data_IF_415120287029
#
_entry.id   IF_415120287029
#
_cell.length_a   1.000
_cell.length_b   1.000
_cell.length_c   1.000
_cell.angle_alpha   90.00
_cell.angle_beta   90.00
_cell.angle_gamma   90.00
#
_symmetry.space_group_name_H-M   'P 1'
#
loop_
_entity.id
_entity.type
_entity.pdbx_description
1 polymer ?
#
# COMPACT_ATOMS: atom_id res chain seq x y z
N UNK A 1 -42.20 -30.58 -27.06
CA UNK A 1 -43.06 -32.38 -26.68
C UNK A 1 -41.17 -33.08 -26.59
N UNK A 2 -40.70 -34.04 -26.02
CA UNK A 2 -41.02 -33.95 -24.57
C UNK A 2 -39.83 -33.07 -23.91
N UNK A 3 -40.11 -32.61 -22.67
CA UNK A 3 -39.62 -33.50 -21.40
C UNK A 3 -38.63 -33.99 -21.04
N UNK A 4 -37.41 -33.71 -19.99
CA UNK A 4 -36.42 -34.38 -19.62
C UNK A 4 -35.84 -33.63 -18.60
N UNK A 5 -36.92 -33.63 -17.17
CA UNK A 5 -36.28 -32.92 -16.33
C UNK A 5 -35.44 -34.05 -14.94
N UNK A 6 -34.25 -33.31 -14.60
CA UNK A 6 -33.78 -33.72 -12.80
C UNK A 6 -33.91 -32.74 -12.19
N UNK A 7 -33.93 -33.15 -10.57
CA UNK A 7 -33.77 -31.98 -9.74
C UNK A 7 -33.22 -32.92 -8.10
N UNK A 8 -32.56 -31.37 -7.59
CA UNK A 8 -31.37 -32.09 -6.32
C UNK A 8 -32.98 -31.65 -5.38
N UNK A 9 -32.69 -31.63 -3.86
CA UNK A 9 -30.69 -32.06 -3.40
C UNK A 9 -31.09 -33.58 -2.62
N UNK A 10 -30.91 -33.69 -1.34
CA UNK A 10 -30.89 -32.79 -0.13
C UNK A 10 -29.36 -32.34 1.21
N UNK A 11 -29.50 -32.29 2.09
CA UNK A 11 -28.02 -32.18 3.35
C UNK A 11 -27.99 -33.12 4.24
N UNK A 12 -27.08 -32.90 4.76
CA UNK A 12 -26.81 -33.32 6.41
C UNK A 12 -25.40 -34.29 6.50
N UNK A 13 -24.67 -34.22 7.80
CA UNK A 13 -23.98 -32.93 8.88
C UNK A 13 -23.08 -34.11 9.58
N UNK A 14 -22.30 -33.20 10.32
CA UNK A 14 -21.54 -33.68 11.24
C UNK A 14 -20.13 -34.48 10.89
N UNK A 15 -19.37 -35.21 11.96
CA UNK A 15 -18.86 -34.84 12.89
C UNK A 15 -17.41 -34.46 12.91
N UNK A 16 -16.37 -34.83 14.50
CA UNK A 16 -15.09 -33.68 14.47
C UNK A 16 -13.74 -34.24 14.75
N UNK A 17 -12.72 -33.75 14.73
CA UNK A 17 -11.23 -34.26 15.40
C UNK A 17 -10.45 -35.22 15.29
N UNK A 18 -9.28 -34.98 15.33
CA UNK A 18 -8.46 -34.38 16.09
C UNK A 18 -6.68 -34.01 15.04
N UNK A 19 -6.29 -32.92 15.13
CA UNK A 19 -5.37 -32.04 15.98
C UNK A 19 -4.21 -32.92 15.53
N UNK A 20 -2.54 -31.85 16.05
CA UNK A 20 -1.42 -31.48 14.77
C UNK A 20 -0.33 -32.03 15.60
N UNK A 21 0.93 -30.86 15.00
CA UNK A 21 2.51 -30.40 15.68
C UNK A 21 3.58 -31.79 15.17
N UNK A 22 4.55 -30.82 14.97
CA UNK A 22 4.78 -29.52 15.21
C UNK A 22 6.56 -29.56 14.22
N UNK A 23 7.40 -28.72 14.33
CA UNK A 23 8.46 -28.42 13.89
C UNK A 23 9.79 -28.84 15.17
N UNK A 24 10.75 -28.69 14.87
CA UNK A 24 11.86 -28.62 15.82
C UNK A 24 13.42 -28.12 15.32
N UNK A 25 14.04 -27.37 16.10
CA UNK A 25 14.77 -26.55 15.68
C UNK A 25 16.33 -26.75 16.92
N UNK A 26 17.32 -27.17 16.33
CA UNK A 26 18.48 -26.72 17.39
C UNK A 26 18.50 -27.45 18.52
N UNK A 27 19.82 -28.08 19.35
CA UNK A 27 20.18 -27.91 20.54
C UNK A 27 20.19 -28.78 21.29
N UNK A 28 21.51 -29.67 22.05
CA UNK A 28 21.20 -31.15 22.48
C UNK A 28 23.09 -31.64 22.68
N UNK A 29 23.86 -31.72 23.27
CA UNK A 29 25.35 -32.45 23.50
C UNK A 29 24.83 -33.86 24.29
N UNK A 30 25.79 -34.42 23.80
CA UNK A 30 26.40 -35.58 25.47
C UNK A 30 26.15 -37.18 23.95
N UNK A 31 26.99 -38.53 24.20
CA UNK A 31 28.06 -38.39 24.70
C UNK A 31 28.72 -39.84 24.07
N UNK A 32 29.91 -39.67 23.14
CA UNK A 32 31.09 -41.36 23.58
C UNK A 32 30.03 -42.42 22.89
N UNK A 33 30.11 -42.81 21.68
CA UNK A 33 30.86 -44.21 21.29
C UNK A 33 30.50 -45.31 21.40
N UNK A 34 30.64 -45.91 19.93
CA UNK A 34 30.86 -47.47 19.76
C UNK A 34 31.67 -47.37 18.28
N UNK A 35 31.96 -48.44 18.08
CA UNK A 35 33.39 -48.47 17.01
C UNK A 35 33.13 -48.93 15.64
N UNK A 36 33.93 -48.29 14.76
CA UNK A 36 34.21 -47.98 13.22
C UNK A 36 34.19 -49.85 12.72
N UNK A 37 33.18 -50.76 12.50
CA UNK A 37 33.42 -51.98 12.40
C UNK A 37 31.82 -51.94 11.61
N UNK A 38 30.75 -51.54 10.60
CA UNK A 38 30.23 -52.51 9.85
C UNK A 38 29.22 -51.98 8.66
N UNK A 39 29.98 -50.85 8.47
CA UNK A 39 28.75 -50.19 6.90
C UNK A 39 29.38 -50.69 5.77
N UNK A 40 29.69 -52.27 5.78
CA UNK A 40 29.70 -52.98 4.31
C UNK A 40 28.47 -54.48 4.03
N UNK A 41 27.61 -53.90 4.66
CA UNK A 41 26.62 -55.26 4.22
C UNK A 41 25.28 -54.76 3.82
N UNK A 42 25.71 -53.77 2.26
CA UNK A 42 24.33 -53.60 1.87
C UNK A 42 24.73 -53.20 0.18
N UNK A 43 26.22 -53.05 -0.13
CA UNK A 43 26.65 -52.75 -1.53
C UNK A 43 26.79 -53.79 -2.87
N UNK A 44 26.64 -55.02 -2.19
CA UNK A 44 26.91 -56.17 -3.54
C UNK A 44 25.71 -57.35 -3.75
N UNK A 45 24.57 -56.23 -4.50
CA UNK A 45 24.28 -57.28 -4.61
C UNK A 45 23.28 -56.86 -5.95
N UNK A 46 23.66 -56.17 -7.15
CA UNK A 46 23.35 -55.41 -8.01
C UNK A 46 24.21 -56.20 -9.36
N UNK A 47 23.70 -56.80 -10.31
CA UNK A 47 24.09 -57.24 -12.03
C UNK A 47 24.36 -56.80 -12.63
N UNK A 48 25.89 -56.42 -12.66
CA UNK A 48 26.65 -55.46 -13.94
C UNK A 48 25.61 -55.54 -15.23
N UNK A 49 25.31 -56.51 -15.32
CA UNK A 49 24.83 -56.15 -16.93
C UNK A 49 23.49 -55.72 -16.97
N UNK A 50 22.61 -55.67 -15.82
CA UNK A 50 21.47 -55.10 -15.77
C UNK A 50 21.57 -53.14 -15.65
N UNK A 51 22.59 -52.79 -14.49
CA UNK A 51 23.53 -51.48 -14.92
C UNK A 51 24.14 -51.22 -16.65
N UNK A 52 24.33 -51.66 -16.99
CA UNK A 52 25.56 -51.41 -18.44
C UNK A 52 23.68 -51.08 -19.25
N UNK A 53 22.77 -52.05 -19.27
CA UNK A 53 21.89 -52.30 -20.23
C UNK A 53 20.76 -50.95 -19.96
N UNK A 54 20.19 -50.73 -18.79
CA UNK A 54 19.68 -49.13 -18.60
C UNK A 54 20.34 -47.98 -18.98
N UNK A 55 21.94 -48.15 -18.63
CA UNK A 55 22.17 -46.79 -19.00
C UNK A 55 22.46 -46.41 -20.69
N UNK A 56 22.84 -47.57 -21.29
CA UNK A 56 22.80 -47.88 -22.56
C UNK A 56 21.30 -47.36 -23.34
N UNK A 57 20.47 -48.25 -22.97
CA UNK A 57 19.56 -47.72 -23.08
C UNK A 57 18.69 -46.03 -22.80
N UNK A 58 19.33 -45.60 -22.15
CA UNK A 58 18.81 -44.24 -21.86
C UNK A 58 19.66 -43.46 -22.73
N UNK A 59 21.20 -43.34 -23.15
CA UNK A 59 22.45 -43.20 -24.19
C UNK A 59 21.63 -43.25 -25.25
N UNK A 60 21.20 -44.25 -25.76
CA UNK A 60 20.64 -44.30 -27.26
C UNK A 60 19.27 -43.82 -27.41
N UNK A 61 18.04 -43.63 -26.40
CA UNK A 61 16.89 -42.92 -26.20
C UNK A 61 17.57 -41.72 -26.23
N UNK A 62 18.14 -40.71 -25.53
CA UNK A 62 18.68 -39.42 -25.68
C UNK A 62 19.16 -38.65 -27.00
N UNK A 63 20.22 -39.68 -28.04
CA UNK A 63 20.86 -39.57 -28.89
C UNK A 63 19.72 -39.66 -30.14
N UNK A 64 18.71 -40.30 -30.17
CA UNK A 64 17.46 -40.38 -30.91
C UNK A 64 16.71 -38.88 -30.40
N UNK A 65 17.11 -38.17 -29.90
CA UNK A 65 16.00 -37.18 -29.28
C UNK A 65 16.88 -35.64 -29.86
N UNK A 66 17.86 -35.66 -30.54
CA UNK A 66 18.63 -34.59 -30.98
C UNK A 66 18.92 -34.24 -32.26
N UNK A 67 17.39 -34.64 -32.88
CA UNK A 67 16.65 -34.15 -33.91
C UNK A 67 16.59 -32.54 -33.66
N UNK A 68 17.02 -31.57 -34.49
CA UNK A 68 16.97 -30.17 -34.42
C UNK A 68 15.28 -29.38 -33.85
N UNK A 69 15.60 -29.11 -32.05
CA UNK A 69 14.82 -28.73 -31.09
C UNK A 69 15.56 -27.74 -30.53
N UNK A 70 16.03 -26.29 -31.86
CA UNK A 70 16.66 -25.07 -31.40
C UNK A 70 15.16 -24.27 -30.81
N UNK A 71 14.61 -24.63 -29.38
CA UNK A 71 13.68 -24.04 -29.06
C UNK A 71 14.01 -22.85 -28.94
N UNK A 72 13.61 -21.42 -29.09
CA UNK A 72 14.01 -20.70 -28.82
C UNK A 72 13.71 -20.34 -27.25
N UNK A 73 14.65 -20.07 -26.14
CA UNK A 73 14.31 -19.88 -24.64
C UNK A 73 14.92 -18.27 -24.62
N UNK A 74 13.99 -17.93 -25.36
CA UNK A 74 13.68 -16.60 -25.06
C UNK A 74 12.62 -16.40 -25.07
N UNK A 75 11.38 -16.78 -24.04
CA UNK A 75 10.43 -16.50 -24.09
C UNK A 75 10.39 -15.05 -22.69
N UNK A 76 10.47 -14.36 -23.96
CA UNK A 76 10.78 -12.44 -23.59
C UNK A 76 9.12 -12.38 -23.05
N UNK A 77 9.29 -11.69 -21.83
CA UNK A 77 7.91 -11.39 -20.76
C UNK A 77 7.65 -10.29 -21.44
N UNK A 78 6.03 -10.18 -22.23
CA UNK A 78 5.85 -9.28 -22.94
C UNK A 78 6.27 -8.08 -22.54
N UNK A 79 6.83 -7.15 -22.80
CA UNK A 79 7.51 -6.09 -21.80
C UNK A 79 6.06 -4.44 -22.42
N UNK A 80 5.33 -4.70 -21.76
CA UNK A 80 4.04 -3.87 -21.88
C UNK A 80 4.28 -2.81 -20.86
N UNK A 81 4.57 -1.49 -22.55
CA UNK A 81 4.51 -0.39 -21.31
C UNK A 81 2.82 0.47 -21.00
N UNK A 82 3.13 0.77 -19.58
CA UNK A 82 1.89 1.51 -19.01
C UNK A 82 1.96 2.22 -17.81
N UNK A 83 0.86 2.42 -17.41
CA UNK A 83 0.56 3.01 -16.17
C UNK A 83 0.02 2.01 -15.14
N UNK A 84 0.01 1.81 -14.04
CA UNK A 84 -0.23 1.30 -12.71
C UNK A 84 -0.01 1.71 -11.58
N UNK A 85 -0.88 1.29 -10.64
CA UNK A 85 -1.44 1.82 -9.68
C UNK A 85 -1.00 0.81 -8.30
N UNK A 86 -0.25 1.09 -7.15
CA UNK A 86 -0.36 0.30 -5.77
C UNK A 86 -1.06 0.47 -5.24
N UNK A 87 -2.24 0.21 -3.97
CA UNK A 87 -2.94 0.85 -4.02
C UNK A 87 -3.35 0.30 -2.16
N UNK A 88 -2.73 0.96 -1.10
CA UNK A 88 -3.79 0.15 0.35
C UNK A 88 -4.70 0.36 0.46
N UNK A 89 -5.44 -1.01 0.70
CA UNK A 89 -6.63 -0.91 1.12
C UNK A 89 -7.33 -0.51 2.52
N UNK A 90 -6.61 -0.40 3.66
CA UNK A 90 -6.73 0.05 4.86
C UNK A 90 -7.27 1.28 4.44
N UNK A 91 -7.01 2.47 3.81
CA UNK A 91 -6.62 3.98 4.16
C UNK A 91 -7.01 4.78 2.47
N UNK A 92 -7.45 3.88 1.05
CA UNK A 92 -7.44 4.30 0.07
C UNK A 92 -6.67 5.14 -0.72
N UNK A 93 -5.49 5.03 -0.02
CA UNK A 93 -4.45 5.54 -0.76
C UNK A 93 -3.47 4.91 -1.59
N UNK A 94 -3.16 5.75 -3.21
CA UNK A 94 -2.68 5.14 -4.18
C UNK A 94 -1.19 6.19 -4.78
N UNK A 95 -0.33 5.23 -5.33
CA UNK A 95 0.80 5.04 -5.61
C UNK A 95 0.82 5.03 -7.07
N UNK A 96 0.88 6.08 -7.94
CA UNK A 96 0.71 5.76 -9.99
C UNK A 96 1.94 6.03 -10.13
N UNK A 97 2.46 5.00 -11.36
CA UNK A 97 3.53 5.20 -11.89
C UNK A 97 3.80 4.90 -13.46
N UNK A 98 4.98 5.34 -13.95
CA UNK A 98 4.76 4.92 -15.70
C UNK A 98 5.72 3.73 -15.52
N UNK A 99 5.64 2.90 -16.52
CA UNK A 99 7.33 2.01 -16.91
C UNK A 99 6.64 1.82 -18.66
N UNK A 100 7.89 1.27 -19.21
CA UNK A 100 7.94 0.57 -20.32
C UNK A 100 8.19 -1.00 -19.61
N UNK A 101 7.90 -1.56 -18.46
CA UNK A 101 7.64 -2.77 -18.61
C UNK A 101 7.21 -2.55 -16.72
N UNK A 102 5.49 -2.62 -17.18
CA UNK A 102 4.89 -2.60 -15.89
C UNK A 102 4.97 -3.90 -14.96
N UNK A 103 5.27 -4.99 -15.32
CA UNK A 103 5.22 -6.16 -14.83
C UNK A 103 5.92 -6.32 -13.51
N UNK A 104 7.21 -5.95 -14.86
CA UNK A 104 8.94 -5.86 -14.10
C UNK A 104 8.91 -4.94 -12.63
N UNK A 105 7.91 -3.76 -13.05
CA UNK A 105 8.13 -2.74 -12.25
C UNK A 105 7.26 -2.51 -11.06
N UNK A 106 6.34 -3.22 -10.66
CA UNK A 106 5.60 -3.74 -10.31
C UNK A 106 6.27 -4.73 -9.47
N UNK A 107 6.85 -5.62 -9.52
CA UNK A 107 7.92 -7.00 -8.97
C UNK A 107 8.90 -6.24 -8.24
N UNK A 108 9.19 -5.13 -8.89
CA UNK A 108 10.61 -4.04 -8.18
C UNK A 108 10.61 -3.28 -6.64
N UNK A 109 8.68 -2.56 -7.01
CA UNK A 109 8.00 -1.81 -6.11
C UNK A 109 7.98 -2.83 -4.91
N UNK A 110 7.32 -4.25 -5.16
CA UNK A 110 7.28 -5.23 -4.17
C UNK A 110 8.39 -5.62 -3.19
N UNK A 111 9.41 -5.80 -4.21
CA UNK A 111 10.47 -6.24 -3.69
C UNK A 111 11.85 -5.09 -2.82
N UNK A 112 11.41 -4.04 -3.58
CA UNK A 112 11.94 -3.12 -2.50
C UNK A 112 11.58 -2.69 -0.99
N UNK A 113 10.16 -2.73 -1.19
CA UNK A 113 9.53 -2.61 -0.13
C UNK A 113 8.92 -3.43 1.05
N UNK A 114 9.45 -4.72 0.69
CA UNK A 114 9.93 -6.10 1.69
C UNK A 114 11.17 -5.94 2.06
N UNK A 115 11.99 -5.09 1.40
CA UNK A 115 13.21 -5.03 1.94
C UNK A 115 13.50 -3.39 2.47
N UNK A 116 12.51 -3.67 2.97
CA UNK A 116 12.42 -1.81 3.39
C UNK A 116 13.49 -0.11 3.18
N UNK A 117 14.01 -0.69 2.14
CA UNK A 117 14.44 0.34 1.26
C UNK A 117 13.48 1.12 0.02
N UNK A 118 12.49 1.22 -0.24
CA UNK A 118 11.46 1.79 -0.92
C UNK A 118 12.26 3.30 -1.36
N UNK A 119 12.07 4.16 -2.17
CA UNK A 119 12.00 5.23 -1.83
C UNK A 119 10.92 6.65 -1.51
N UNK A 120 9.86 6.25 -1.66
CA UNK A 120 8.95 6.51 -1.02
C UNK A 120 8.68 6.38 0.34
N UNK A 121 8.79 6.99 1.40
CA UNK A 121 8.79 6.82 2.45
C UNK A 121 7.27 6.77 2.99
N UNK A 122 6.51 7.07 2.68
CA UNK A 122 5.07 7.29 2.88
C UNK A 122 4.51 5.73 2.47
N UNK A 123 4.93 5.52 1.56
CA UNK A 123 4.35 3.78 0.91
C UNK A 123 4.88 3.13 2.07
N UNK A 124 6.44 3.35 2.63
CA UNK A 124 6.93 2.22 3.25
C UNK A 124 6.60 2.24 4.21
N UNK A 125 6.03 3.37 4.76
CA UNK A 125 5.66 3.35 6.37
C UNK A 125 4.36 2.87 6.17
N UNK A 126 3.60 2.65 5.28
CA UNK A 126 2.26 2.21 5.17
C UNK A 126 2.79 0.55 5.31
N UNK A 127 2.93 0.29 4.19
CA UNK A 127 3.71 -1.02 4.05
C UNK A 127 4.06 -1.65 4.89
N UNK A 128 5.20 -1.00 6.03
CA UNK A 128 5.37 -2.02 7.57
C UNK A 128 4.18 -1.84 8.51
N UNK A 129 3.31 -1.26 8.20
CA UNK A 129 2.19 -0.91 9.42
C UNK A 129 1.40 -1.79 9.05
N UNK A 130 1.01 -1.49 7.55
CA UNK A 130 -0.45 -2.53 7.18
C UNK A 130 -0.18 -4.36 6.56
N UNK A 131 1.21 -4.28 6.19
CA UNK A 131 1.98 -5.35 5.83
C UNK A 131 1.01 -5.60 4.32
N UNK A 132 1.87 -6.94 4.07
CA UNK A 132 1.26 -7.14 2.45
C UNK A 132 -0.10 -7.34 1.95
N UNK A 133 -0.63 -8.04 2.87
CA UNK A 133 -2.23 -8.65 2.58
C UNK A 133 -3.03 -7.63 2.50
N UNK A 134 -2.33 -6.31 2.51
CA UNK A 134 -3.48 -5.08 2.32
C UNK A 134 -2.72 -4.14 1.23
N UNK A 135 -2.16 -4.25 -0.19
CA UNK A 135 -1.52 -3.77 -0.60
C UNK A 135 -1.78 -4.43 -2.14
N UNK A 136 -2.61 -3.77 -2.89
CA UNK A 136 -2.92 -4.57 -4.31
C UNK A 136 -1.99 -3.57 -5.59
N UNK A 137 -0.96 -4.52 -6.24
CA UNK A 137 -0.51 -3.85 -7.50
C UNK A 137 -0.93 -4.02 -8.77
N UNK A 138 -1.69 -3.19 -9.43
CA UNK A 138 -2.60 -3.03 -10.28
C UNK A 138 -2.11 -2.18 -11.76
N UNK A 139 -2.13 -3.05 -12.51
CA UNK A 139 -2.06 -2.37 -14.16
C UNK A 139 -3.57 -1.64 -14.54
N UNK A 140 -2.87 -0.20 -14.77
CA UNK A 140 -4.32 0.22 -15.11
C UNK A 140 -4.26 0.15 -16.92
N UNK A 141 -3.34 0.62 -17.20
CA UNK A 141 -3.57 0.99 -18.76
C UNK A 141 -1.99 0.24 -18.81
N UNK A 142 -2.43 -0.33 -20.18
CA UNK A 142 -1.45 -1.30 -20.97
C UNK A 142 -1.48 -1.18 -22.36
N UNK A 143 -0.56 -1.24 -23.42
CA UNK A 143 -0.49 -1.37 -24.61
C UNK A 143 0.55 -0.39 -25.50
N UNK A 144 -0.25 -0.82 -26.90
CA UNK A 144 0.77 0.35 -28.11
C UNK A 144 0.86 2.01 -27.90
N UNK A 145 -0.23 2.36 -27.28
CA UNK A 145 -0.77 3.74 -27.12
C UNK A 145 0.15 4.45 -25.85
N UNK A 146 0.77 3.39 -24.81
CA UNK A 146 1.96 3.95 -24.01
C UNK A 146 3.30 3.14 -23.83
N UNK A 147 3.50 2.91 -25.08
CA UNK A 147 4.59 2.88 -26.04
C UNK A 147 5.87 4.07 -25.87
N UNK A 148 5.07 5.25 -26.29
CA UNK A 148 5.54 6.75 -25.93
C UNK A 148 5.56 7.20 -24.45
N UNK A 149 6.52 7.50 -24.29
CA UNK A 149 7.07 8.24 -22.82
C UNK A 149 6.24 9.29 -22.43
N UNK A 150 5.83 10.36 -23.35
CA UNK A 150 5.17 11.33 -23.45
C UNK A 150 3.80 11.30 -22.92
N UNK A 151 3.08 10.46 -23.80
CA UNK A 151 1.77 10.26 -23.29
C UNK A 151 1.31 9.51 -22.01
N UNK A 152 2.30 8.52 -21.64
CA UNK A 152 2.85 7.72 -20.44
C UNK A 152 2.86 8.43 -19.25
N UNK A 153 3.92 9.52 -18.98
CA UNK A 153 3.61 10.70 -18.25
C UNK A 153 2.70 11.36 -18.29
N UNK A 154 2.69 11.52 -19.20
CA UNK A 154 1.19 12.70 -18.76
C UNK A 154 -0.27 12.63 -18.39
N UNK A 155 -0.60 10.86 -18.84
CA UNK A 155 -1.34 10.51 -17.72
C UNK A 155 -1.06 9.81 -16.26
N UNK A 156 0.41 9.43 -16.19
CA UNK A 156 0.46 9.43 -14.85
C UNK A 156 0.55 11.06 -14.13
N UNK A 157 0.56 11.75 -14.42
CA UNK A 157 0.35 13.32 -13.95
C UNK A 157 -0.82 13.81 -13.83
N UNK A 158 -1.70 13.52 -14.77
CA UNK A 158 -3.24 13.45 -14.68
C UNK A 158 -3.81 12.78 -13.41
N UNK A 159 -3.86 11.79 -13.35
CA UNK A 159 -4.05 10.75 -12.55
C UNK A 159 -2.96 11.34 -11.03
N UNK A 160 -1.96 11.47 -11.03
CA UNK A 160 -2.03 12.13 -9.63
C UNK A 160 -2.82 13.69 -9.06
N UNK A 161 -2.77 14.23 -9.95
CA UNK A 161 -3.57 15.52 -10.28
C UNK A 161 -4.87 15.19 -9.52
N UNK A 162 -5.31 14.29 -10.13
CA UNK A 162 -7.13 13.99 -9.70
C UNK A 162 -7.32 13.45 -8.58
N UNK A 163 -6.22 12.19 -8.32
CA UNK A 163 -6.65 11.39 -6.97
C UNK A 163 -5.53 12.69 -5.86
N UNK A 164 -5.08 13.72 -5.76
CA UNK A 164 -3.78 14.19 -5.14
C UNK A 164 -3.70 14.36 -3.54
N UNK A 165 -4.91 14.25 -3.25
CA UNK A 165 -5.22 14.23 -1.77
C UNK A 165 -5.29 12.63 -0.98
N UNK A 166 -5.72 11.85 -1.75
CA UNK A 166 -5.31 10.37 -1.09
C UNK A 166 -3.95 9.87 -2.11
N UNK A 167 -2.82 10.54 -2.59
CA UNK A 167 -1.82 10.48 -3.48
C UNK A 167 -0.69 9.98 -2.75
N UNK A 168 -0.21 8.61 -2.56
CA UNK A 168 1.61 8.63 -2.07
C UNK A 168 2.45 9.41 -3.22
N UNK A 169 2.07 9.89 -4.19
CA UNK A 169 3.00 10.62 -5.21
C UNK A 169 3.53 12.00 -4.76
N UNK A 170 4.77 12.17 -4.39
CA UNK A 170 5.04 13.70 -3.62
C UNK A 170 5.39 14.75 -5.20
N UNK A 171 4.48 14.96 -5.88
CA UNK A 171 5.03 16.44 -6.72
C UNK A 171 6.08 17.47 -6.26
N UNK A 172 7.45 17.16 -6.99
CA UNK A 172 8.84 17.86 -6.42
C UNK A 172 7.89 19.37 -7.00
N UNK A 173 8.39 20.38 -6.36
CA UNK A 173 8.70 21.43 -6.90
C UNK A 173 7.01 22.70 -6.15
N UNK A 174 6.42 22.41 -6.55
CA UNK A 174 5.23 22.92 -5.71
C UNK A 174 4.87 22.99 -4.60
N UNK A 175 5.41 22.22 -3.67
CA UNK A 175 5.86 22.67 -2.07
C UNK A 175 7.47 22.84 -1.89
N UNK A 176 7.38 23.93 -1.51
CA UNK A 176 8.97 24.66 -1.08
C UNK A 176 8.68 25.05 0.34
N UNK A 177 9.69 24.28 1.37
CA UNK A 177 9.44 23.83 2.62
C UNK A 177 10.78 23.86 3.10
N UNK A 178 10.73 24.68 4.22
CA UNK A 178 12.20 24.81 4.71
C UNK A 178 13.28 26.11 3.72
N UNK A 179 14.20 26.04 3.86
CA UNK A 179 15.40 26.95 2.70
C UNK A 179 14.69 27.25 0.94
N UNK A 180 13.68 26.03 0.64
CA UNK A 180 13.53 26.39 -0.49
C UNK A 180 12.23 26.92 -0.71
N UNK A 181 11.54 27.76 0.38
CA UNK A 181 10.98 29.10 0.60
C UNK A 181 11.81 30.31 -0.17
N UNK A 182 11.09 31.13 -1.26
CA UNK A 182 11.78 32.64 -1.36
C UNK A 182 11.70 33.61 0.09
N UNK A 183 11.14 33.04 0.99
CA UNK A 183 10.88 33.79 1.69
C UNK A 183 11.50 33.45 3.34
N UNK A 184 12.17 32.21 3.55
CA UNK A 184 12.62 31.19 4.29
C UNK A 184 13.56 32.19 5.27
N UNK A 185 13.84 32.40 6.33
CA UNK A 185 15.02 33.64 7.04
C UNK A 185 14.49 35.27 7.28
N UNK A 186 14.10 35.07 6.20
CA UNK A 186 13.55 36.53 5.72
C UNK A 186 12.06 37.09 6.80
N UNK A 187 12.56 38.37 7.25
CA UNK A 187 11.43 39.44 8.59
C UNK A 187 10.93 40.21 7.37
N UNK A 188 9.41 40.57 7.55
CA UNK A 188 8.97 41.31 7.20
C UNK A 188 9.08 42.77 7.40
N UNK A 189 9.47 43.69 6.96
CA UNK A 189 9.17 45.30 7.65
C UNK A 189 8.41 45.69 8.47
N UNK A 190 8.80 46.81 9.24
CA UNK A 190 7.86 47.43 9.95
C UNK A 190 6.36 47.86 9.37
N UNK A 191 6.79 48.52 8.02
CA UNK A 191 5.84 49.17 7.48
C UNK A 191 4.70 48.47 6.58
N UNK A 192 5.71 46.66 6.27
CA UNK A 192 4.71 46.14 5.75
C UNK A 192 4.10 45.24 6.47
N UNK A 193 4.21 44.93 7.56
CA UNK A 193 3.78 44.55 9.28
C UNK A 193 2.51 45.31 9.78
N UNK A 194 2.93 46.92 9.64
CA UNK A 194 1.26 47.71 9.50
C UNK A 194 0.58 47.73 8.36
N UNK A 195 0.79 47.79 6.97
CA UNK A 195 -0.20 47.12 6.21
C UNK A 195 -0.60 46.33 6.50
N UNK A 196 -0.08 45.02 6.67
CA UNK A 196 -0.97 43.99 7.04
C UNK A 196 -2.35 43.89 8.18
N UNK A 197 -1.40 44.66 8.83
CA UNK A 197 -2.16 44.79 10.35
C UNK A 197 -3.51 45.45 10.00
N UNK A 198 -3.51 46.89 9.32
CA UNK A 198 -4.44 48.22 8.97
C UNK A 198 -5.40 47.42 8.00
N UNK A 199 -4.94 46.29 7.24
CA UNK A 199 -6.03 45.79 6.13
C UNK A 199 -6.76 44.78 6.95
N UNK A 200 -6.05 44.01 8.29
CA UNK A 200 -6.74 43.01 8.85
C UNK A 200 -7.65 43.66 9.83
N UNK A 201 -7.66 45.39 10.19
CA UNK A 201 -8.10 45.57 11.38
C UNK A 201 -9.79 45.65 10.62
N UNK A 202 -10.57 44.96 12.09
CA UNK A 202 -11.85 45.64 11.85
C UNK A 202 -12.77 44.02 11.11
N UNK A 203 -12.06 43.56 10.48
CA UNK A 203 -12.13 41.82 9.62
C UNK A 203 -12.81 40.78 10.64
N UNK A 204 -13.38 40.62 11.06
CA UNK A 204 -14.43 39.44 11.90
C UNK A 204 -13.70 38.09 11.44
N UNK A 205 -13.03 37.43 12.11
CA UNK A 205 -12.96 36.20 11.62
C UNK A 205 -14.50 34.88 12.28
N UNK A 206 -15.37 35.83 12.05
CA UNK A 206 -16.81 34.69 12.58
C UNK A 206 -16.94 33.43 11.89
N UNK A 207 -16.76 33.43 10.79
CA UNK A 207 -17.11 32.05 9.88
C UNK A 207 -16.45 31.20 9.71
N UNK A 208 -15.44 31.31 10.75
CA UNK A 208 -13.75 30.30 11.46
C UNK A 208 -14.51 29.64 12.58
N UNK A 209 -15.98 30.53 13.16
CA UNK A 209 -15.83 30.47 14.23
C UNK A 209 -17.02 28.52 14.35
N UNK A 210 -17.10 28.10 15.85
CA UNK A 210 -18.48 27.21 15.63
C UNK A 210 -19.24 28.29 15.79
N UNK A 211 -20.37 27.44 15.35
CA UNK A 211 -21.55 28.18 15.41
C UNK A 211 -22.38 28.15 16.82
N UNK A 212 -22.91 28.74 17.84
CA UNK A 212 -23.57 28.53 18.62
C UNK A 212 -24.89 29.44 19.08
N UNK A 213 -25.78 29.00 20.23
CA UNK A 213 -27.27 29.29 20.63
C UNK A 213 -26.78 29.82 21.78
N UNK A 214 -26.89 31.10 22.22
CA UNK A 214 -27.62 31.09 23.69
C UNK A 214 -28.65 32.38 24.04
N UNK A 215 -29.67 31.30 24.87
CA UNK A 215 -30.94 31.97 25.24
C UNK A 215 -31.27 32.17 23.92
N UNK A 216 -31.51 31.13 23.30
CA UNK A 216 -32.27 31.15 21.87
C UNK A 216 -32.09 32.11 20.68
N UNK A 217 -30.81 32.82 20.80
CA UNK A 217 -30.25 33.80 20.01
C UNK A 217 -29.13 33.01 19.26
N UNK A 218 -28.64 32.53 17.93
CA UNK A 218 -28.08 31.83 17.39
C UNK A 218 -26.78 33.37 16.86
N UNK A 219 -25.31 32.72 17.00
CA UNK A 219 -24.33 33.47 16.61
C UNK A 219 -23.61 32.52 15.68
N UNK A 220 -22.72 32.55 14.72
CA UNK A 220 -21.93 31.96 13.83
C UNK A 220 -20.73 31.86 14.93
N UNK A 221 -20.13 32.75 15.85
CA UNK A 221 -18.89 32.55 16.75
C UNK A 221 -19.35 33.06 18.21
N UNK A 222 -18.36 32.59 19.15
CA UNK A 222 -18.03 32.80 20.24
C UNK A 222 -18.00 34.08 20.55
N UNK A 223 -17.05 34.99 19.48
CA UNK A 223 -16.23 36.43 19.35
C UNK A 223 -17.18 37.29 19.30
N UNK A 224 -18.46 36.92 18.08
CA UNK A 224 -19.78 37.88 17.65
C UNK A 224 -20.67 37.87 19.23
N UNK A 225 -21.09 36.89 19.80
CA UNK A 225 -21.90 36.44 20.67
C UNK A 225 -21.35 37.34 21.90
N UNK A 226 -19.85 37.30 22.25
CA UNK A 226 -19.17 38.14 23.02
C UNK A 226 -19.44 39.70 23.14
N UNK A 227 -19.12 39.77 21.52
CA UNK A 227 -19.76 41.40 21.18
C UNK A 227 -21.29 41.87 21.42
N UNK A 228 -21.92 41.05 21.27
CA UNK A 228 -23.57 41.08 21.44
C UNK A 228 -24.17 41.26 22.79
N UNK A 229 -23.70 39.83 23.50
CA UNK A 229 -24.09 39.84 25.06
C UNK A 229 -23.48 40.22 25.94
N UNK A 230 -21.82 41.09 25.35
CA UNK A 230 -21.34 41.53 26.55
C UNK A 230 -20.41 40.74 27.45
N UNK A 231 -20.61 39.24 27.49
CA UNK A 231 -20.10 38.31 28.22
C UNK A 231 -18.77 37.96 27.69
N UNK A 232 -17.60 37.33 28.71
CA UNK A 232 -16.68 37.41 27.97
C UNK A 232 -16.41 36.17 27.69
N UNK A 233 -15.22 35.94 26.18
CA UNK A 233 -15.07 34.50 26.01
C UNK A 233 -15.19 33.67 26.67
N UNK A 234 -14.82 33.64 27.85
CA UNK A 234 -13.98 32.95 28.77
C UNK A 234 -15.31 32.06 29.59
N UNK A 235 -16.51 32.98 30.01
CA UNK A 235 -17.28 32.61 30.58
C UNK A 235 -18.46 32.21 29.47
N UNK A 236 -18.22 32.75 28.16
CA UNK A 236 -19.34 32.01 27.23
C UNK A 236 -18.43 29.90 26.81
N UNK A 237 -17.38 30.41 26.84
CA UNK A 237 -16.56 28.89 26.78
C UNK A 237 -16.95 28.25 27.56
N UNK A 238 -16.88 28.70 29.28
CA UNK A 238 -17.18 27.57 30.31
C UNK A 238 -18.88 27.51 30.41
N UNK A 239 -19.80 27.95 29.94
CA UNK A 239 -20.75 28.03 30.40
C UNK A 239 -21.69 26.63 28.86
N UNK A 240 -20.96 26.74 27.73
CA UNK A 240 -21.26 26.02 26.48
C UNK A 240 -20.52 24.50 26.82
N UNK A 241 -19.89 24.32 27.75
CA UNK A 241 -18.64 22.91 28.26
C UNK A 241 -19.60 22.46 29.33
N UNK A 242 -20.78 23.39 29.87
CA UNK A 242 -21.18 23.10 31.69
C UNK A 242 -22.88 22.54 31.23
N UNK A 243 -23.27 21.04 31.28
CA UNK A 243 -24.43 20.53 31.38
C UNK A 243 -25.37 21.21 31.65
N UNK A 244 -25.18 21.80 33.16
CA UNK A 244 -26.81 22.54 33.78
C UNK A 244 -26.76 24.22 33.06
N UNK A 245 -26.16 24.74 32.15
CA UNK A 245 -26.72 25.53 31.59
C UNK A 245 -27.45 25.58 29.94
N UNK A 246 -28.83 24.84 29.76
CA UNK A 246 -29.07 24.22 28.90
C UNK A 246 -29.50 25.50 27.63
N UNK A 247 -29.85 26.36 27.92
CA UNK A 247 -29.64 27.14 27.10
C UNK A 247 -28.74 27.94 26.43
N UNK A 248 -27.50 26.92 26.77
CA UNK A 248 -26.43 27.57 25.94
C UNK A 248 -25.30 26.14 25.07
N UNK A 249 -26.08 26.03 24.26
CA UNK A 249 -25.74 24.93 22.71
C UNK A 249 -24.21 25.72 21.91
N UNK A 250 -23.78 24.08 21.41
CA UNK A 250 -22.92 24.62 20.01
C UNK A 250 -23.62 23.78 19.20
N UNK A 251 -23.95 24.56 18.37
CA UNK A 251 -24.33 24.34 16.75
C UNK A 251 -23.40 23.88 15.54
N UNK A 252 -23.63 22.56 15.13
CA UNK A 252 -22.56 21.82 14.30
C UNK A 252 -23.17 22.25 13.48
#
# INVERSE_FOLDING_TARGET
MPLGKFIAPPCIVLFLSINPFYSYVISGKLRKGLCKKRLETCLNRENPKQKQRYRNKWITKCSALIEDHSVPNRIQPRKQSGIYMIHCLENDWRYYGESSNVSGRLASHKSLLNRQIHPNKLLQADWNQYGLSNFQFIPLFLGEKWSDPVIRRGKELELIILNRDISYNVLEGIQKPGDKNPFWGKTHSEETKKRIKDSMKGIPNDLLGKKISIHNVQYPSIAEASRKTGHSRKLIRKRLNDPSYLDWTILN
#
